data_IF_752412515294
#
_entry.id   IF_752412515294
#
_cell.length_a   1.000
_cell.length_b   1.000
_cell.length_c   1.000
_cell.angle_alpha   90.00
_cell.angle_beta   90.00
_cell.angle_gamma   90.00
#
_symmetry.space_group_name_H-M   'P 1'
#
loop_
_entity.id
_entity.type
_entity.pdbx_description
1 polymer ?
#
# COMPACT_ATOMS: atom_id res chain seq x y z
N UNK A 1 -2.45 12.15 -8.97
CA UNK A 1 -2.26 11.16 -7.88
C UNK A 1 -1.83 9.86 -8.20
N UNK A 2 -0.56 9.64 -7.16
CA UNK A 2 -0.25 8.05 -6.63
C UNK A 2 -0.52 7.73 -5.75
N UNK A 3 -0.89 6.18 -5.72
CA UNK A 3 -1.48 5.44 -4.33
C UNK A 3 -0.23 4.46 -4.74
N UNK A 4 -0.13 3.83 -3.20
CA UNK A 4 0.77 3.12 -2.91
C UNK A 4 0.37 2.00 -1.92
N UNK A 5 0.25 0.56 -2.08
CA UNK A 5 0.04 -0.67 -1.62
C UNK A 5 1.22 -1.29 -0.93
N UNK A 6 1.38 -1.31 0.42
CA UNK A 6 2.42 -2.04 1.54
C UNK A 6 1.15 -3.38 1.50
N UNK A 7 1.82 -4.19 1.11
CA UNK A 7 1.32 -5.84 1.36
C UNK A 7 0.33 -5.56 0.02
N UNK A 8 0.34 -7.20 -0.35
CA UNK A 8 -0.95 -7.35 -1.69
C UNK A 8 -1.46 -8.77 -0.81
N UNK A 9 -2.65 -8.70 -0.54
CA UNK A 9 -3.81 -9.71 -0.07
C UNK A 9 -4.69 -9.33 -1.03
N UNK A 10 -5.92 -10.08 0.07
CA UNK A 10 -7.33 -10.03 -0.04
C UNK A 10 -8.05 -8.45 -0.24
N UNK A 11 -7.22 -8.25 0.98
CA UNK A 11 -8.28 -6.23 1.04
C UNK A 11 -7.08 -5.94 -0.13
N UNK A 12 -5.82 -5.22 -0.39
CA UNK A 12 -5.60 -4.88 -1.42
C UNK A 12 -6.16 -5.04 -3.01
N UNK A 13 -6.54 -5.86 -3.26
CA UNK A 13 -7.37 -6.80 -4.05
C UNK A 13 -8.89 -6.59 -4.43
N UNK A 14 -9.33 -6.22 -3.55
CA UNK A 14 -10.51 -5.58 -3.02
C UNK A 14 -10.74 -3.84 -3.53
N UNK A 15 -9.73 -3.42 -2.42
CA UNK A 15 -9.36 -1.61 -2.66
C UNK A 15 -9.08 -1.22 -3.99
N UNK A 16 -8.14 -1.94 -4.68
CA UNK A 16 -7.28 -1.59 -5.63
C UNK A 16 -8.36 -1.98 -7.10
N UNK A 17 -9.14 -2.84 -6.99
CA UNK A 17 -10.78 -3.52 -7.76
C UNK A 17 -11.57 -2.29 -7.79
N UNK A 18 -11.59 -1.84 -7.08
CA UNK A 18 -12.89 -0.75 -6.47
C UNK A 18 -12.36 0.57 -6.84
N UNK A 19 -11.01 1.10 -6.85
CA UNK A 19 -10.75 2.32 -7.27
C UNK A 19 -10.61 1.87 -8.69
N UNK A 20 -10.11 1.26 -9.52
CA UNK A 20 -10.57 0.91 -10.90
C UNK A 20 -11.69 0.73 -11.71
N UNK A 21 -12.36 0.35 -10.89
CA UNK A 21 -14.34 0.47 -11.21
C UNK A 21 -14.79 2.08 -10.89
N UNK A 22 -14.23 3.24 -10.19
CA UNK A 22 -14.55 4.05 -9.64
C UNK A 22 -14.18 5.40 -10.95
N UNK A 23 -14.90 6.34 -10.73
CA UNK A 23 -14.64 7.55 -11.25
C UNK A 23 -13.28 8.38 -10.51
N UNK A 24 -12.41 7.57 -9.52
CA UNK A 24 -11.35 7.89 -8.45
C UNK A 24 -10.35 8.42 -9.75
N UNK A 25 -9.82 9.61 -9.98
CA UNK A 25 -8.45 9.57 -11.14
C UNK A 25 -7.56 9.48 -10.52
N UNK A 26 -6.34 8.71 -11.20
CA UNK A 26 -4.97 8.19 -10.32
C UNK A 26 -4.13 8.21 -11.44
N UNK A 27 -2.55 8.43 -11.30
CA UNK A 27 -1.60 8.41 -12.60
C UNK A 27 -1.49 7.19 -12.36
N UNK A 28 -0.92 6.45 -11.02
CA UNK A 28 -0.27 5.16 -10.79
C UNK A 28 -0.69 4.53 -9.70
N UNK A 29 -0.78 3.39 -9.34
CA UNK A 29 -0.81 2.42 -8.18
C UNK A 29 0.46 1.58 -8.51
N UNK A 30 1.24 1.72 -7.28
CA UNK A 30 2.29 0.84 -6.88
C UNK A 30 1.61 -0.11 -5.93
N UNK A 31 2.48 -1.68 -6.20
CA UNK A 31 1.81 -2.46 -5.20
C UNK A 31 2.71 -4.05 -5.50
N UNK A 32 2.87 -4.36 -4.12
CA UNK A 32 3.87 -4.64 -3.46
C UNK A 32 3.92 -6.39 -4.22
N UNK A 33 5.33 -6.92 -4.42
CA UNK A 33 5.08 -8.06 -5.11
C UNK A 33 4.90 -9.60 -4.20
N UNK A 34 4.80 -9.31 -3.27
CA UNK A 34 4.62 -10.01 -2.26
C UNK A 34 3.66 -11.38 -2.47
N UNK A 35 2.32 -11.25 -2.95
CA UNK A 35 1.56 -11.86 -3.48
C UNK A 35 1.87 -11.95 -5.12
N UNK A 36 2.47 -12.82 -5.62
CA UNK A 36 2.59 -12.89 -6.85
C UNK A 36 1.30 -12.88 -7.66
N UNK A 37 0.75 -14.16 -7.17
CA UNK A 37 -0.77 -14.02 -8.09
C UNK A 37 -1.67 -12.92 -7.74
N UNK A 38 -1.87 -12.40 -6.57
CA UNK A 38 -2.83 -11.33 -6.35
C UNK A 38 -2.04 -10.02 -7.56
N UNK A 39 -0.85 -9.67 -7.22
CA UNK A 39 -0.05 -8.84 -8.26
C UNK A 39 -0.52 -9.01 -9.76
N UNK A 40 0.15 -10.58 -9.66
CA UNK A 40 -0.25 -10.36 -11.47
C UNK A 40 -1.24 -10.09 -12.05
N UNK A 41 -2.93 -10.63 -11.35
CA UNK A 41 -3.82 -10.49 -11.18
C UNK A 41 -4.84 -8.75 -12.00
N UNK A 42 -4.07 -8.24 -11.26
CA UNK A 42 -4.12 -6.94 -10.48
C UNK A 42 -3.57 -5.89 -11.49
N UNK A 43 -2.08 -6.35 -12.29
CA UNK A 43 -1.27 -5.77 -13.06
C UNK A 43 -2.02 -5.54 -14.51
N UNK A 44 -2.71 -6.65 -14.48
CA UNK A 44 -3.76 -7.04 -15.66
C UNK A 44 -4.99 -6.53 -16.26
N UNK A 45 -5.43 -6.09 -14.94
CA UNK A 45 -6.82 -5.38 -14.89
C UNK A 45 -5.90 -3.70 -15.60
N UNK A 46 -4.97 -2.72 -15.46
CA UNK A 46 -4.96 -2.00 -15.89
C UNK A 46 -3.34 -1.79 -16.02
N UNK A 47 -3.02 -1.29 -17.07
CA UNK A 47 -1.81 -0.51 -17.80
C UNK A 47 -1.20 0.16 -16.26
N UNK A 48 -1.63 1.35 -14.93
CA UNK A 48 -1.02 2.12 -14.53
C UNK A 48 -1.14 1.52 -12.96
N UNK A 49 -1.19 0.16 -13.24
CA UNK A 49 -0.51 -0.50 -11.68
C UNK A 49 0.78 -1.19 -12.53
N UNK A 50 1.61 -0.67 -11.23
CA UNK A 50 3.23 -0.76 -11.08
C UNK A 50 3.59 -2.07 -9.93
N UNK A 51 3.97 -3.00 -10.33
CA UNK A 51 4.57 -4.10 -9.26
C UNK A 51 6.01 -3.24 -8.34
N UNK A 52 5.86 -3.08 -7.21
CA UNK A 52 7.12 -2.74 -7.14
C UNK A 52 7.88 -3.84 -5.97
N UNK A 53 9.06 -4.80 -5.94
CA UNK A 53 9.42 -5.38 -4.78
C UNK A 53 10.06 -4.74 -3.47
N UNK A 54 10.19 -3.12 -3.42
CA UNK A 54 10.54 -2.74 -2.59
C UNK A 54 9.41 -1.75 -1.79
N UNK A 55 9.73 -2.24 -0.47
CA UNK A 55 8.71 -1.39 0.09
C UNK A 55 8.93 0.07 -0.05
N UNK A 56 10.12 0.57 0.45
CA UNK A 56 10.54 1.65 0.71
C UNK A 56 10.38 2.64 -0.53
N UNK A 57 10.47 2.48 -1.74
CA UNK A 57 10.13 2.48 -3.30
C UNK A 57 8.58 2.84 -3.26
N UNK A 58 7.81 2.26 -2.90
CA UNK A 58 6.85 2.37 -3.20
C UNK A 58 6.03 3.41 -2.02
N UNK A 59 6.93 3.58 -1.44
CA UNK A 59 6.69 5.45 -0.12
C UNK A 59 6.92 6.09 -0.95
N UNK A 60 8.07 5.93 -1.41
CA UNK A 60 9.21 7.24 -1.96
C UNK A 60 8.08 7.43 -3.43
N UNK A 61 7.03 6.53 -3.90
CA UNK A 61 6.72 7.38 -5.44
C UNK A 61 5.16 7.43 -5.36
N UNK A 62 4.58 7.73 -3.69
CA UNK A 62 3.39 7.54 -3.35
C UNK A 62 3.01 8.84 -2.77
N UNK A 63 1.77 9.71 -2.86
CA UNK A 63 0.69 10.67 -2.36
C UNK A 63 -0.02 9.73 -1.20
N UNK A 64 -0.38 8.41 -1.50
CA UNK A 64 -1.33 8.30 -0.71
C UNK A 64 -0.51 6.92 -0.13
N UNK A 65 -0.64 6.39 1.04
CA UNK A 65 0.32 4.93 0.86
C UNK A 65 -0.76 4.04 2.13
N UNK A 66 -1.37 3.10 1.29
CA UNK A 66 -2.46 2.36 2.01
C UNK A 66 -1.41 1.21 2.89
N UNK A 67 -1.47 1.00 3.90
CA UNK A 67 -1.21 0.05 5.00
C UNK A 67 -1.86 -1.49 4.72
N UNK A 68 -1.97 -2.24 4.06
CA UNK A 68 -2.92 -3.48 4.14
C UNK A 68 -1.68 -5.03 4.14
N UNK A 69 -1.44 -5.07 5.22
CA UNK A 69 -0.64 -5.79 6.01
C UNK A 69 -1.17 -6.42 7.53
N UNK A 70 -0.63 -7.72 7.59
CA UNK A 70 -1.33 -8.38 8.66
C UNK A 70 -0.21 -7.91 9.82
N UNK A 71 -0.78 -7.50 11.21
CA UNK A 71 -0.27 -6.99 12.23
C UNK A 71 1.33 -7.57 12.49
N UNK A 72 1.23 -8.45 12.74
CA UNK A 72 2.49 -9.14 12.54
C UNK A 72 3.43 -8.56 11.76
N UNK A 73 3.04 -8.69 10.28
CA UNK A 73 4.11 -8.26 9.15
C UNK A 73 4.55 -6.41 9.60
N UNK A 74 3.58 -6.09 9.94
CA UNK A 74 3.07 -4.77 10.14
C UNK A 74 5.01 -4.28 11.26
N UNK A 75 4.36 -4.88 12.49
CA UNK A 75 5.34 -4.75 12.97
C UNK A 75 7.24 -5.06 12.92
N UNK A 76 6.69 -5.68 11.90
CA UNK A 76 8.48 -6.25 11.59
C UNK A 76 8.74 -4.82 10.06
N UNK A 77 7.72 -4.53 9.99
CA UNK A 77 8.27 -4.10 8.08
C UNK A 77 8.31 -2.29 8.22
N UNK A 78 7.13 -1.80 9.89
CA UNK A 78 7.11 -0.52 10.00
C UNK A 78 8.42 0.39 10.08
N UNK A 79 8.71 -0.37 10.85
CA UNK A 79 10.24 0.02 11.92
C UNK A 79 11.32 0.71 11.11
N UNK A 80 10.91 -0.16 9.89
CA UNK A 80 12.41 -0.11 8.95
C UNK A 80 12.08 0.72 7.63
N UNK A 81 11.35 1.34 7.34
CA UNK A 81 10.37 1.98 6.46
C UNK A 81 10.35 3.90 7.22
N UNK A 82 10.34 4.93 6.15
CA UNK A 82 10.59 5.89 6.15
C UNK A 82 9.06 6.34 5.28
N UNK A 83 8.52 7.45 5.75
CA UNK A 83 7.53 8.15 5.52
C UNK A 83 7.54 9.59 5.71
N UNK A 84 7.09 10.06 4.13
CA UNK A 84 6.85 11.15 4.28
C UNK A 84 6.16 12.28 4.59
N UNK A 85 6.26 13.42 5.13
CA UNK A 85 5.59 14.47 6.06
C UNK A 85 3.86 14.49 5.49
N UNK A 86 4.06 14.57 3.98
CA UNK A 86 2.92 15.13 3.70
C UNK A 86 2.31 13.88 2.66
N UNK A 87 2.68 12.88 3.37
CA UNK A 87 2.42 11.59 2.78
C UNK A 87 0.42 11.25 3.90
N UNK A 88 -0.73 11.05 3.32
CA UNK A 88 -1.38 10.52 3.28
C UNK A 88 -1.55 8.87 3.30
N UNK A 89 -1.52 8.42 4.65
CA UNK A 89 -1.49 6.93 5.11
C UNK A 89 -3.08 6.61 5.55
N UNK A 90 -3.28 5.44 4.96
CA UNK A 90 -4.25 4.67 5.39
C UNK A 90 -4.34 3.32 5.89
N UNK A 91 -4.43 3.25 7.29
CA UNK A 91 -4.36 1.81 7.71
C UNK A 91 -5.41 0.65 7.66
N UNK A 92 -5.19 -0.32 7.00
CA UNK A 92 -6.18 -1.72 7.04
C UNK A 92 -5.69 -2.88 8.41
N UNK A 93 -4.68 -2.47 9.29
CA UNK A 93 -4.44 -2.98 9.86
C UNK A 93 -5.15 -3.12 11.47
N UNK A 94 -6.37 -4.24 11.28
CA UNK A 94 -7.11 -4.53 12.16
C UNK A 94 -7.08 -4.47 13.56
N UNK A 95 -6.23 -4.94 14.15
CA UNK A 95 -5.74 -4.87 15.37
C UNK A 95 -4.39 -3.67 16.36
N UNK A 96 -3.83 -3.16 15.05
CA UNK A 96 -3.16 -1.69 15.22
C UNK A 96 -3.82 -0.83 15.97
N UNK A 97 -3.84 0.30 16.83
CA UNK A 97 -4.43 1.22 16.93
C UNK A 97 -4.01 2.35 16.58
N UNK A 98 -4.50 3.03 16.05
CA UNK A 98 -3.76 4.55 15.75
C UNK A 98 -2.70 5.26 16.65
N UNK A 99 -2.71 5.15 17.99
CA UNK A 99 -1.61 5.38 18.50
C UNK A 99 -0.51 4.50 18.79
N UNK A 100 -0.82 3.45 18.78
CA UNK A 100 0.29 2.31 18.21
C UNK A 100 1.19 2.52 16.77
N UNK A 101 -0.19 2.99 15.94
CA UNK A 101 0.38 3.03 14.14
C UNK A 101 1.56 4.00 14.33
N UNK A 102 1.47 5.10 15.16
CA UNK A 102 2.22 6.53 14.95
C UNK A 102 2.89 6.24 15.95
N UNK A 103 3.29 5.43 16.59
CA UNK A 103 4.70 5.09 17.38
C UNK A 103 5.75 3.81 16.43
N UNK A 104 5.33 3.00 15.51
CA UNK A 104 5.67 2.21 14.19
C UNK A 104 6.15 3.22 13.33
N UNK A 105 5.80 4.24 12.83
CA UNK A 105 5.83 5.22 11.69
C UNK A 105 6.87 6.18 12.23
N UNK A 106 7.50 6.44 11.06
CA UNK A 106 8.72 7.05 11.35
C UNK A 106 8.90 8.15 9.82
N UNK A 107 8.65 9.14 10.28
CA UNK A 107 8.21 10.58 9.29
C UNK A 107 9.45 11.24 9.67
#
# INVERSE_FOLDING_TARGET
MKLGFIGTGEITKAVVSGIISSNIKFKKIYISKRNSKISNQLQKKNSKIVINSDNQNIIENSDWVFLAVTPNVAIKILKKLKFKKKQIIISFISTIKMKELRKLIKV
#
